data_IF_614186307049
#
_entry.id   IF_614186307049
#
_cell.length_a   1.000
_cell.length_b   1.000
_cell.length_c   1.000
_cell.angle_alpha   90.00
_cell.angle_beta   90.00
_cell.angle_gamma   90.00
#
_symmetry.space_group_name_H-M   'P 1'
#
loop_
_entity.id
_entity.type
_entity.pdbx_description
1 polymer ?
#
# COMPACT_ATOMS: atom_id res chain seq x y z
N UNK A 1 -24.31 8.93 -11.26
CA UNK A 1 -22.85 8.88 -11.02
C UNK A 1 -22.72 9.35 -10.06
N UNK A 2 -21.98 9.22 -9.12
CA UNK A 2 -21.34 9.90 -7.56
C UNK A 2 -20.21 10.13 -7.61
N UNK A 3 -19.62 11.11 -8.17
CA UNK A 3 -18.17 11.91 -8.11
C UNK A 3 -17.96 11.47 -6.72
N UNK A 4 -16.91 11.25 -6.28
CA UNK A 4 -15.50 11.43 -5.47
C UNK A 4 -14.58 11.99 -5.06
N UNK A 5 -14.15 12.58 -4.38
CA UNK A 5 -12.58 13.18 -4.60
C UNK A 5 -11.99 12.66 -4.16
N UNK A 6 -10.91 12.05 -4.62
CA UNK A 6 -9.64 11.33 -4.27
C UNK A 6 -8.44 12.15 -4.43
N UNK A 7 -7.21 11.36 -3.59
CA UNK A 7 -5.92 11.90 -2.73
C UNK A 7 -5.30 10.54 -3.58
N UNK A 8 -3.99 11.01 -3.76
CA UNK A 8 -3.18 10.27 -4.16
C UNK A 8 -1.61 10.25 -2.95
N UNK A 9 -1.07 9.53 -2.45
CA UNK A 9 0.11 9.45 -1.83
C UNK A 9 1.23 8.49 -2.39
N UNK A 10 2.20 9.29 -2.05
CA UNK A 10 3.32 8.10 -2.34
C UNK A 10 3.61 7.84 -0.33
N UNK A 11 3.74 6.12 -0.37
CA UNK A 11 3.63 5.36 0.92
C UNK A 11 4.95 4.67 0.61
N UNK A 12 5.45 4.02 2.18
CA UNK A 12 6.66 3.45 1.99
C UNK A 12 5.31 1.84 1.95
N UNK A 13 6.28 0.92 1.61
CA UNK A 13 5.73 -0.83 2.14
C UNK A 13 6.38 -0.74 3.27
N UNK A 14 5.85 -1.07 4.25
CA UNK A 14 6.28 -1.84 5.95
C UNK A 14 5.97 -2.61 6.18
N UNK A 15 5.28 -4.02 5.62
CA UNK A 15 5.05 -5.19 6.01
C UNK A 15 3.92 -5.61 4.61
N UNK A 16 4.07 -7.05 4.63
CA UNK A 16 3.28 -8.00 3.64
C UNK A 16 2.10 -8.66 4.45
N UNK A 17 1.34 -8.50 4.39
CA UNK A 17 0.35 -9.46 5.29
C UNK A 17 0.41 -11.24 4.98
N UNK A 18 0.38 -11.87 5.21
CA UNK A 18 0.64 -13.48 4.88
C UNK A 18 -1.10 -13.59 4.21
N UNK A 19 -1.45 -14.58 3.37
CA UNK A 19 -2.30 -15.25 2.72
C UNK A 19 -2.16 -16.65 2.39
N UNK A 20 -3.33 -17.60 3.00
CA UNK A 20 -3.38 -18.94 2.36
C UNK A 20 -3.81 -19.32 1.01
N UNK A 21 -3.95 -18.34 0.49
CA UNK A 21 -4.25 -18.81 -1.17
C UNK A 21 -3.42 -18.62 -2.05
N UNK A 22 -3.12 -19.92 -2.64
CA UNK A 22 -1.98 -20.49 -3.77
C UNK A 22 -1.83 -19.23 -4.83
N UNK A 23 -0.26 -19.22 -4.85
CA UNK A 23 0.16 -18.59 -5.94
C UNK A 23 -0.08 -16.85 -6.31
N UNK A 24 -0.54 -16.42 -5.14
CA UNK A 24 -0.66 -15.13 -4.07
C UNK A 24 0.63 -15.04 -2.99
N UNK A 25 1.63 -13.82 -2.75
CA UNK A 25 2.68 -13.71 -2.53
C UNK A 25 1.78 -13.17 -1.11
N UNK A 26 1.00 -12.04 -1.12
CA UNK A 26 0.39 -11.24 0.02
C UNK A 26 -1.08 -11.24 0.07
N UNK A 27 -2.28 -10.75 1.53
CA UNK A 27 -3.23 -9.99 0.66
C UNK A 27 -2.92 -8.69 0.46
N UNK A 28 -2.57 -8.34 1.84
CA UNK A 28 -2.34 -6.71 1.07
C UNK A 28 -0.97 -6.30 1.55
N UNK A 29 -0.70 -5.38 1.53
CA UNK A 29 0.47 -4.28 1.93
C UNK A 29 0.29 -3.44 3.58
N UNK A 30 1.04 -3.61 4.10
CA UNK A 30 1.05 -2.54 5.12
C UNK A 30 1.60 -1.69 4.76
N UNK A 31 1.13 -0.06 5.10
CA UNK A 31 1.91 0.65 4.66
C UNK A 31 2.48 2.25 5.59
N UNK A 32 3.37 2.84 5.29
CA UNK A 32 3.65 4.10 6.07
C UNK A 32 4.14 5.28 5.24
N UNK A 33 3.46 6.47 6.09
CA UNK A 33 4.02 7.67 5.36
C UNK A 33 5.41 8.17 6.38
N UNK A 34 6.14 8.45 5.10
CA UNK A 34 7.41 9.15 6.42
C UNK A 34 6.89 10.88 6.89
N UNK A 35 7.27 10.54 8.06
CA UNK A 35 7.38 12.20 8.55
C UNK A 35 8.47 12.66 9.32
N UNK A 36 8.89 13.17 8.79
CA UNK A 36 10.39 13.84 9.69
C UNK A 36 11.45 12.83 9.84
N UNK A 37 11.31 11.66 8.79
CA UNK A 37 12.34 10.67 8.89
C UNK A 37 12.21 9.63 9.45
N UNK A 38 10.70 9.61 9.97
CA UNK A 38 10.26 8.52 10.64
C UNK A 38 9.43 7.72 9.95
N UNK A 39 8.62 6.39 9.79
CA UNK A 39 7.95 5.75 9.04
C UNK A 39 6.90 5.56 9.73
N UNK A 40 5.56 6.06 9.75
CA UNK A 40 4.18 6.17 10.46
C UNK A 40 3.07 5.33 9.91
N UNK A 41 3.02 4.72 10.17
CA UNK A 41 1.94 3.46 10.06
C UNK A 41 0.43 4.31 9.06
N UNK A 42 0.02 4.55 8.19
CA UNK A 42 -1.56 5.05 7.83
C UNK A 42 -2.24 3.87 7.07
N UNK A 43 -2.13 2.35 7.27
CA UNK A 43 -3.04 1.34 6.88
C UNK A 43 -2.34 0.13 6.41
N UNK A 44 -3.18 -0.56 5.71
CA UNK A 44 -3.43 -1.28 4.81
C UNK A 44 -3.91 -1.09 3.33
N UNK A 45 -3.28 -1.77 2.13
CA UNK A 45 -3.83 -1.64 0.94
C UNK A 45 -3.89 -3.05 0.11
N UNK A 46 -5.10 -3.65 0.23
CA UNK A 46 -5.48 -4.68 -0.22
C UNK A 46 -5.83 -4.97 -1.68
N UNK A 47 -6.48 -4.05 -2.20
CA UNK A 47 -6.90 -3.73 -3.67
C UNK A 47 -5.71 -3.01 -4.47
N UNK A 48 -6.19 -3.30 -6.03
CA UNK A 48 -5.52 -2.37 -6.97
C UNK A 48 -4.62 -2.76 -7.77
N UNK A 49 -3.54 -4.30 -7.03
CA UNK A 49 -2.72 -4.94 -8.16
C UNK A 49 -3.36 -5.63 -9.11
N UNK A 50 -2.29 -5.91 -9.99
CA UNK A 50 -2.53 -7.24 -10.64
C UNK A 50 -1.64 -8.44 -10.02
N UNK A 51 -1.53 -9.51 -10.85
CA UNK A 51 -0.77 -10.86 -10.02
C UNK A 51 0.73 -10.26 -10.57
N UNK A 52 0.97 -10.11 -11.39
CA UNK A 52 2.18 -10.01 -11.52
C UNK A 52 2.96 -8.38 -10.64
N UNK A 53 2.31 -7.79 -10.39
CA UNK A 53 2.63 -6.72 -9.53
C UNK A 53 2.62 -7.16 -8.23
N UNK A 54 1.62 -7.55 -7.78
CA UNK A 54 2.29 -8.89 -6.51
C UNK A 54 3.40 -9.23 -6.55
N UNK A 55 3.88 -10.23 -6.94
CA UNK A 55 4.87 -10.40 -7.48
C UNK A 55 6.01 -10.07 -7.42
N UNK A 56 6.42 -8.92 -8.25
CA UNK A 56 7.15 -7.76 -8.09
C UNK A 56 7.52 -7.05 -6.63
N UNK A 57 5.85 -7.07 -6.07
CA UNK A 57 6.29 -6.14 -4.82
C UNK A 57 6.77 -6.88 -3.26
N UNK A 58 6.32 -8.42 -3.93
CA UNK A 58 6.86 -9.42 -3.04
C UNK A 58 8.55 -9.63 -3.41
N UNK A 59 8.94 -9.56 -4.42
CA UNK A 59 10.44 -9.84 -4.99
C UNK A 59 11.16 -8.03 -4.19
N UNK A 60 10.69 -7.01 -4.86
CA UNK A 60 11.18 -5.89 -4.06
C UNK A 60 11.27 -5.68 -2.66
N UNK A 61 10.58 -6.06 -1.91
CA UNK A 61 9.77 -5.75 -0.40
C UNK A 61 11.24 -7.26 0.28
N UNK A 62 11.47 -8.10 -0.28
CA UNK A 62 12.11 -9.45 0.44
C UNK A 62 13.77 -8.43 -0.12
N UNK A 63 13.67 -8.17 -1.08
CA UNK A 63 15.53 -7.85 -1.58
C UNK A 63 15.75 -6.47 -0.77
N UNK A 64 14.80 -5.45 -0.32
CA UNK A 64 14.80 -4.15 0.29
C UNK A 64 13.62 -3.76 0.89
N UNK A 65 13.09 -4.35 2.22
CA UNK A 65 11.82 -4.40 2.77
C UNK A 65 11.66 -2.63 3.33
N UNK A 66 12.61 -1.84 3.71
CA UNK A 66 12.10 -0.05 4.06
C UNK A 66 12.36 0.51 2.89
N UNK A 67 12.52 -0.09 1.75
CA UNK A 67 12.46 1.11 0.49
C UNK A 67 12.01 0.89 -0.52
N UNK A 68 10.54 0.08 -0.63
CA UNK A 68 9.78 -0.04 -1.37
C UNK A 68 8.63 1.23 -1.61
N UNK A 69 8.76 2.27 -2.31
CA UNK A 69 7.56 2.96 -2.01
C UNK A 69 6.75 2.85 -3.44
N UNK A 70 5.15 3.34 -3.03
CA UNK A 70 4.45 2.70 -3.74
C UNK A 70 3.36 4.13 -3.84
N UNK A 71 2.85 4.52 -5.35
CA UNK A 71 1.55 5.56 -5.39
C UNK A 71 0.49 4.37 -4.43
N UNK A 72 -0.18 4.88 -3.65
CA UNK A 72 -1.58 4.54 -3.37
C UNK A 72 -3.07 5.94 -3.28
N UNK A 73 -4.04 5.58 -4.52
CA UNK A 73 -5.05 6.34 -3.77
C UNK A 73 -5.86 6.03 -2.70
N UNK A 74 -6.92 7.13 -2.04
CA UNK A 74 -7.75 6.91 -1.40
C UNK A 74 -9.10 7.87 -1.29
N UNK A 75 -9.81 7.63 -0.51
CA UNK A 75 -10.88 8.86 -0.43
C UNK A 75 -10.48 9.73 0.62
N UNK A 76 -9.80 9.90 1.72
CA UNK A 76 -9.12 10.78 2.55
C UNK A 76 -8.31 9.57 3.79
N UNK A 77 -8.93 10.61 4.66
CA UNK A 77 -7.94 9.88 5.91
C UNK A 77 -9.34 9.82 6.84
N UNK A 78 -9.31 8.62 7.83
CA UNK A 78 -10.09 7.88 9.33
C UNK A 78 -9.41 9.62 10.20
N UNK A 79 -10.15 9.36 10.99
CA UNK A 79 -10.42 10.70 12.58
C UNK A 79 -9.02 9.89 12.73
N UNK A 80 -8.44 8.94 12.91
CA UNK A 80 -7.43 8.47 13.72
C UNK A 80 -6.18 8.45 12.51
N UNK A 81 -6.47 9.11 11.33
CA UNK A 81 -4.84 9.09 10.32
C UNK A 81 -5.26 7.85 9.83
N UNK A 82 -5.89 6.96 9.21
CA UNK A 82 -5.64 5.80 8.79
C UNK A 82 -6.29 5.81 7.24
N UNK A 83 -5.83 5.48 6.28
CA UNK A 83 -6.19 5.44 4.66
C UNK A 83 -7.93 5.22 4.79
N UNK A 84 -8.79 5.90 4.05
CA UNK A 84 -10.08 5.62 3.57
C UNK A 84 -10.61 4.89 2.35
N UNK A 85 -10.53 3.73 1.86
CA UNK A 85 -11.01 3.25 0.63
C UNK A 85 -9.82 3.32 -0.62
N UNK A 86 -8.19 2.59 0.63
CA UNK A 86 -7.07 2.36 -0.45
C UNK A 86 -7.09 1.73 -1.60
N UNK A 87 -6.57 2.46 -2.32
CA UNK A 87 -6.08 1.28 -3.64
C UNK A 87 -4.70 1.48 -4.27
N UNK A 88 -4.02 0.89 -4.87
CA UNK A 88 -2.81 0.64 -5.02
C UNK A 88 -2.87 1.19 -6.50
N UNK A 89 -1.77 2.09 -6.92
CA UNK A 89 -1.93 2.71 -8.57
C UNK A 89 -1.05 2.05 -9.20
N UNK A 90 0.60 2.25 -9.06
CA UNK A 90 1.39 2.13 -9.18
C UNK A 90 3.08 2.31 -8.57
N UNK A 91 4.21 1.47 -8.61
CA UNK A 91 5.17 2.32 -8.22
C UNK A 91 6.06 3.42 -8.18
N UNK A 92 6.59 4.04 -7.80
CA UNK A 92 7.31 5.39 -7.26
C UNK A 92 8.43 5.19 -8.43
#
# INVERSE_FOLDING_TARGET
>A
VRTKYCQELDLFIVGLTPTKVAGRPFSAIEVAQEIEGKLVPVGTVGTGFSGEEMQEIARLYEVNPKNVKIKVRSQGLTESGKLWHARFLEFC
#
